data_IF_662503883885
#
_entry.id   IF_662503883885
#
_cell.length_a   1.000
_cell.length_b   1.000
_cell.length_c   1.000
_cell.angle_alpha   90.00
_cell.angle_beta   90.00
_cell.angle_gamma   90.00
#
_symmetry.space_group_name_H-M   'P 1'
#
loop_
_entity.id
_entity.type
_entity.pdbx_description
1 polymer ?
#
# COMPACT_ATOMS: atom_id res chain seq x y z
N UNK A 1 4.55 31.44 -13.47
CA UNK A 1 4.81 32.28 -11.73
C UNK A 1 6.67 31.65 -11.69
N UNK A 2 7.74 33.12 -11.56
CA UNK A 2 8.76 32.82 -11.62
C UNK A 2 9.05 32.86 -9.91
N UNK A 3 9.36 31.77 -9.54
CA UNK A 3 10.03 31.87 -7.85
C UNK A 3 11.23 32.36 -8.09
N UNK A 4 11.03 33.43 -7.68
CA UNK A 4 12.64 33.85 -7.66
C UNK A 4 13.37 33.55 -6.02
N UNK A 5 12.94 33.32 -5.21
CA UNK A 5 13.01 33.52 -3.90
C UNK A 5 14.29 31.89 -3.74
N UNK A 6 14.72 31.21 -4.35
CA UNK A 6 15.35 30.43 -4.22
C UNK A 6 16.57 30.25 -5.04
N UNK A 7 17.95 29.69 -5.04
CA UNK A 7 18.62 29.22 -5.76
C UNK A 7 18.39 27.93 -6.24
N UNK A 8 17.87 27.10 -5.75
CA UNK A 8 18.25 25.83 -5.99
C UNK A 8 16.84 24.95 -5.22
N UNK A 9 15.77 24.06 -5.79
CA UNK A 9 14.68 23.20 -5.42
C UNK A 9 14.32 22.46 -5.83
N UNK A 10 13.53 21.81 -5.85
CA UNK A 10 12.60 21.12 -6.17
C UNK A 10 11.14 21.50 -7.19
N UNK A 11 11.06 21.77 -8.39
CA UNK A 11 9.46 22.51 -8.77
C UNK A 11 8.25 21.25 -9.00
N UNK A 12 7.57 21.45 -8.25
CA UNK A 12 6.07 20.29 -8.38
C UNK A 12 5.50 20.79 -9.69
N UNK A 13 5.91 20.09 -10.59
CA UNK A 13 5.00 20.18 -11.94
C UNK A 13 3.42 19.58 -11.68
N UNK A 14 3.23 18.51 -11.05
CA UNK A 14 2.40 17.38 -10.93
C UNK A 14 1.96 17.05 -9.48
N UNK A 15 1.04 16.96 -8.79
CA UNK A 15 1.09 16.38 -7.75
C UNK A 15 -0.48 15.21 -7.91
N UNK A 16 0.25 14.14 -7.65
CA UNK A 16 -0.29 12.78 -7.44
C UNK A 16 -2.27 13.25 -6.59
N UNK A 17 -3.26 12.62 -7.35
CA UNK A 17 -4.42 12.22 -6.83
C UNK A 17 -4.17 11.33 -5.75
N UNK A 18 -5.17 11.51 -4.56
CA UNK A 18 -4.70 11.01 -3.38
C UNK A 18 -2.89 10.17 -2.71
N UNK A 19 -1.91 10.91 -3.17
CA UNK A 19 -0.53 11.19 -3.14
C UNK A 19 -0.02 11.76 -1.71
N UNK A 20 0.96 11.69 -1.22
CA UNK A 20 1.00 11.87 0.32
C UNK A 20 1.61 13.24 0.02
N UNK A 21 2.04 13.72 -0.55
CA UNK A 21 1.96 15.10 -0.80
C UNK A 21 0.72 16.36 -1.10
N UNK A 22 -0.15 15.22 -1.87
CA UNK A 22 -1.53 16.52 -1.82
C UNK A 22 -1.93 16.09 -0.68
N UNK A 23 -2.23 15.58 0.16
CA UNK A 23 -2.83 15.53 1.42
C UNK A 23 -2.07 16.30 2.40
N UNK A 24 -0.66 16.47 2.60
CA UNK A 24 0.43 17.63 3.01
C UNK A 24 -0.61 18.85 2.50
N UNK A 25 -0.72 19.21 1.67
CA UNK A 25 -1.57 20.29 1.03
C UNK A 25 -0.33 20.88 -0.14
N UNK A 26 0.58 20.41 -0.31
CA UNK A 26 1.68 20.45 -1.57
C UNK A 26 0.87 20.39 -2.81
N UNK A 27 1.28 21.64 -3.80
CA UNK A 27 0.66 21.84 -5.29
C UNK A 27 1.25 21.97 -6.01
N UNK A 28 1.11 22.15 -7.08
CA UNK A 28 1.37 22.36 -8.45
C UNK A 28 1.89 23.86 -8.32
N UNK A 29 3.31 24.18 -8.90
CA UNK A 29 3.79 25.22 -8.54
C UNK A 29 4.60 25.50 -7.62
N UNK A 30 4.51 24.77 -6.66
CA UNK A 30 5.82 24.76 -5.64
C UNK A 30 7.22 24.36 -5.47
N UNK A 31 7.80 25.14 -4.73
CA UNK A 31 9.28 24.47 -5.03
C UNK A 31 9.87 24.11 -3.96
N UNK A 32 10.17 22.59 -3.81
CA UNK A 32 10.58 22.25 -2.18
C UNK A 32 12.03 22.39 -2.17
N UNK A 33 12.28 22.54 -1.27
CA UNK A 33 13.99 23.31 -1.02
C UNK A 33 14.57 22.67 0.53
N UNK A 34 13.40 21.89 1.20
CA UNK A 34 14.16 21.22 2.30
C UNK A 34 12.91 19.76 2.60
N UNK A 35 14.26 18.55 2.80
CA UNK A 35 12.92 17.47 3.40
C UNK A 35 13.56 17.19 4.74
N UNK A 36 12.97 16.81 5.78
CA UNK A 36 13.72 17.12 7.18
C UNK A 36 14.49 17.33 7.68
N UNK A 37 14.61 19.03 7.31
CA UNK A 37 15.95 20.01 7.43
C UNK A 37 16.77 19.79 6.38
N UNK A 38 16.96 18.60 5.69
CA UNK A 38 18.23 18.62 4.46
C UNK A 38 17.93 19.08 3.21
N UNK A 39 18.97 19.74 2.99
CA UNK A 39 18.73 20.62 1.69
C UNK A 39 18.16 19.77 0.97
N UNK A 40 17.58 20.00 -0.35
CA UNK A 40 17.31 19.23 -1.60
C UNK A 40 17.34 20.27 -2.35
N UNK A 41 18.44 20.04 -3.26
CA UNK A 41 18.52 21.22 -4.49
C UNK A 41 18.25 20.92 -6.05
N UNK A 42 18.45 19.09 -5.75
CA UNK A 42 17.55 18.41 -7.09
C UNK A 42 16.98 17.01 -6.77
N UNK A 43 16.61 16.24 -8.14
CA UNK A 43 15.89 15.08 -7.56
C UNK A 43 16.36 14.19 -6.96
N UNK A 44 17.94 13.91 -7.46
CA UNK A 44 18.72 13.41 -6.92
C UNK A 44 19.05 13.37 -5.22
N UNK A 45 18.88 14.52 -4.95
CA UNK A 45 18.98 14.57 -3.29
C UNK A 45 17.79 14.47 -2.86
N UNK A 46 16.78 14.76 -3.04
CA UNK A 46 15.31 14.25 -2.57
C UNK A 46 15.13 12.76 -2.73
N UNK A 47 15.31 12.35 -3.88
CA UNK A 47 15.25 10.47 -3.87
C UNK A 47 16.56 10.19 -2.82
N UNK A 48 17.40 10.69 -2.69
CA UNK A 48 18.23 10.39 -1.52
C UNK A 48 17.50 10.27 0.17
N UNK A 49 17.46 11.55 0.30
CA UNK A 49 16.42 11.93 1.41
C UNK A 49 15.18 11.00 1.84
N UNK A 50 14.40 10.62 0.27
CA UNK A 50 13.45 9.62 0.25
C UNK A 50 13.42 8.82 0.95
N UNK A 51 14.60 7.88 0.24
CA UNK A 51 15.61 6.68 0.39
C UNK A 51 15.37 6.59 2.04
N UNK A 52 15.74 7.12 2.68
CA UNK A 52 15.82 6.72 4.51
C UNK A 52 14.42 6.99 5.15
N UNK A 53 13.54 7.27 4.60
CA UNK A 53 12.08 7.46 4.68
C UNK A 53 11.26 5.57 4.83
N UNK A 54 10.28 5.29 5.71
CA UNK A 54 9.61 4.12 5.16
C UNK A 54 8.03 4.70 5.48
N UNK A 55 7.45 3.77 4.24
CA UNK A 55 5.77 3.68 4.67
C UNK A 55 5.19 4.02 5.89
N UNK A 56 4.64 5.17 6.13
CA UNK A 56 4.29 5.22 7.56
C UNK A 56 5.06 6.65 8.14
N UNK A 57 6.38 6.86 7.75
CA UNK A 57 7.21 7.79 8.62
C UNK A 57 6.44 9.25 8.88
N UNK A 58 6.87 10.28 9.03
CA UNK A 58 6.38 11.49 9.04
C UNK A 58 7.49 12.27 8.64
N UNK A 59 7.46 13.06 7.63
CA UNK A 59 8.57 14.06 7.32
C UNK A 59 8.08 15.63 6.73
N UNK A 60 8.84 16.66 7.61
CA UNK A 60 8.68 17.56 7.59
C UNK A 60 9.52 18.30 6.18
N UNK A 61 8.82 18.61 5.20
CA UNK A 61 8.70 19.47 4.58
C UNK A 61 8.84 21.15 4.09
N UNK A 62 10.00 21.18 3.47
CA UNK A 62 9.88 23.33 3.53
C UNK A 62 9.74 23.57 1.86
N UNK A 63 9.16 24.24 1.69
CA UNK A 63 8.76 24.97 0.45
C UNK A 63 8.61 26.32 0.02
N UNK A 64 8.47 26.37 -1.13
CA UNK A 64 8.34 27.86 -1.54
C UNK A 64 6.86 27.96 -2.37
N UNK A 65 6.19 28.78 -2.23
CA UNK A 65 4.62 29.30 -2.49
C UNK A 65 4.15 30.69 -2.60
N UNK A 66 4.40 31.29 -3.60
CA UNK A 66 3.86 32.45 -4.35
C UNK A 66 5.69 33.49 -3.36
N UNK A 67 6.42 33.29 -3.58
CA UNK A 67 7.53 33.50 -2.90
C UNK A 67 7.78 33.28 -1.19
N UNK A 68 6.71 32.72 -0.53
CA UNK A 68 6.98 32.49 0.65
C UNK A 68 7.19 31.62 0.94
N UNK A 69 8.03 30.96 2.16
CA UNK A 69 8.33 29.82 2.91
C UNK A 69 7.48 29.40 3.68
N UNK A 70 7.60 28.40 3.45
CA UNK A 70 5.72 27.36 4.60
C UNK A 70 6.54 25.59 4.80
N UNK A 71 6.40 25.45 5.30
CA UNK A 71 6.68 24.06 6.13
C UNK A 71 5.07 23.19 6.23
N UNK A 72 5.56 22.10 6.01
CA UNK A 72 4.19 20.82 6.11
C UNK A 72 4.75 19.41 6.45
N UNK A 73 4.15 18.86 6.90
CA UNK A 73 4.57 17.65 7.25
C UNK A 73 3.53 16.42 6.24
N UNK A 74 4.08 15.70 5.92
CA UNK A 74 4.00 14.42 5.03
C UNK A 74 4.54 13.36 5.35
N UNK A 75 3.18 12.36 5.68
CA UNK A 75 3.31 10.89 5.75
C UNK A 75 3.06 10.76 4.25
N UNK A 76 4.48 10.02 4.45
CA UNK A 76 5.41 8.84 3.21
C UNK A 76 4.07 7.58 3.46
N UNK A 77 3.75 7.32 2.10
CA UNK A 77 3.13 6.03 1.68
C UNK A 77 3.91 5.23 0.87
N UNK A 78 3.62 4.08 0.87
CA UNK A 78 4.38 3.56 -0.09
C UNK A 78 3.45 3.82 -1.81
N UNK A 79 4.53 3.11 -2.91
CA UNK A 79 3.67 2.85 -3.97
C UNK A 79 2.00 2.88 -4.94
N UNK A 80 1.66 2.21 -3.22
CA UNK A 80 0.47 2.24 -3.37
C UNK A 80 -0.66 2.94 -3.06
N UNK A 81 0.02 3.94 -2.33
CA UNK A 81 -0.83 4.80 -1.32
C UNK A 81 -1.13 4.70 -0.05
N UNK A 82 -0.36 3.63 0.31
CA UNK A 82 -0.93 3.15 1.99
C UNK A 82 0.86 3.61 2.94
N UNK A 83 0.34 3.77 4.09
CA UNK A 83 1.39 4.16 5.12
C UNK A 83 2.33 2.69 5.47
N UNK A 84 1.44 0.97 4.86
CA UNK A 84 2.14 0.26 4.87
C UNK A 84 3.35 -0.13 4.63
N UNK A 85 4.19 -0.63 5.53
CA UNK A 85 5.71 -1.35 5.03
C UNK A 85 4.99 -2.65 3.89
N UNK A 86 4.71 -2.69 2.97
CA UNK A 86 4.61 -3.78 1.92
C UNK A 86 5.51 -4.47 2.24
N UNK A 87 5.94 -5.16 3.52
CA UNK A 87 6.56 -6.75 3.40
C UNK A 87 5.92 -7.01 2.53
N UNK A 88 6.36 -7.87 1.46
CA UNK A 88 5.98 -8.74 0.80
C UNK A 88 6.39 -9.76 1.70
N UNK A 89 5.37 -10.09 2.77
CA UNK A 89 5.51 -11.17 3.22
C UNK A 89 4.52 -12.18 2.01
N UNK A 90 6.25 -12.59 1.91
CA UNK A 90 5.99 -14.04 0.80
C UNK A 90 5.08 -15.42 2.04
N UNK A 91 3.95 -15.02 2.19
CA UNK A 91 3.25 -16.30 2.35
C UNK A 91 3.84 -17.81 2.16
N UNK A 92 4.89 -18.20 2.18
CA UNK A 92 4.90 -19.17 1.60
C UNK A 92 4.47 -20.77 1.75
N UNK A 93 3.54 -20.88 2.73
CA UNK A 93 2.54 -21.68 3.04
C UNK A 93 1.67 -21.34 2.32
N UNK A 94 0.88 -20.39 1.86
CA UNK A 94 -0.66 -20.03 1.01
C UNK A 94 0.31 -20.04 -0.42
N UNK A 95 1.50 -19.51 -0.84
CA UNK A 95 1.84 -19.52 -1.82
C UNK A 95 1.62 -18.84 -3.03
N UNK A 96 1.67 -17.23 -1.78
CA UNK A 96 1.01 -15.73 -3.17
C UNK A 96 1.29 -14.66 -2.18
N UNK A 97 1.40 -13.67 -3.01
CA UNK A 97 2.02 -12.41 -2.05
C UNK A 97 0.63 -11.26 -2.74
N UNK A 98 0.07 -10.71 -1.56
CA UNK A 98 -1.16 -9.70 -1.39
C UNK A 98 -0.35 -8.46 -1.96
N UNK A 99 -1.35 -7.46 -2.94
CA UNK A 99 -1.50 -6.48 -3.51
C UNK A 99 -2.41 -5.54 -2.90
N UNK A 100 -2.27 -4.56 -1.98
CA UNK A 100 -3.38 -3.90 -1.88
C UNK A 100 -4.34 -3.00 -3.03
N UNK A 101 -5.46 -3.01 -3.27
CA UNK A 101 -5.89 -2.11 -4.19
C UNK A 101 -5.62 -0.77 -4.47
N UNK A 102 -5.73 -0.02 -5.50
CA UNK A 102 -5.43 1.33 -5.79
C UNK A 102 -7.01 2.16 -5.61
N UNK A 103 -6.51 3.03 -5.02
CA UNK A 103 -8.16 4.07 -5.13
C UNK A 103 -8.70 4.06 -6.48
N UNK A 104 -8.38 4.52 -6.99
CA UNK A 104 -8.43 3.79 -9.08
C UNK A 104 -9.20 2.56 -8.70
N UNK A 105 -8.40 1.50 -8.34
CA UNK A 105 -9.03 -0.34 -8.93
C UNK A 105 -10.27 -0.16 -7.48
N UNK A 106 -10.48 0.36 -6.41
CA UNK A 106 -11.54 -0.12 -5.79
C UNK A 106 -12.54 0.39 -6.02
N UNK A 107 -12.65 2.29 -6.80
CA UNK A 107 -13.66 3.00 -7.75
C UNK A 107 -13.64 2.11 -8.78
N UNK A 108 -13.32 1.60 -9.58
CA UNK A 108 -13.96 1.06 -11.02
C UNK A 108 -14.56 -0.62 -10.31
N UNK A 109 -14.32 -0.81 -9.57
CA UNK A 109 -14.85 -2.20 -8.99
C UNK A 109 -15.76 -1.85 -7.58
N UNK A 110 -16.20 -0.86 -7.99
CA UNK A 110 -17.12 -0.24 -6.59
C UNK A 110 -17.27 -0.97 -5.17
N UNK A 111 -16.16 -0.79 -4.64
CA UNK A 111 -15.48 -1.29 -3.59
C UNK A 111 -14.95 -0.51 -2.67
N UNK A 112 -14.76 -1.04 -1.56
CA UNK A 112 -14.38 0.35 0.06
C UNK A 112 -13.18 -0.49 0.44
N UNK A 113 -12.54 -1.70 0.02
CA UNK A 113 -11.91 -2.49 0.66
C UNK A 113 -11.27 -3.49 0.22
N UNK A 114 -10.34 -4.62 0.11
CA UNK A 114 -9.96 -5.39 -0.57
C UNK A 114 -8.36 -5.60 -0.87
N UNK A 115 -7.94 -6.68 -1.27
CA UNK A 115 -6.54 -7.24 -1.45
C UNK A 115 -6.82 -8.04 -2.71
N UNK A 116 -5.64 -7.85 -3.36
CA UNK A 116 -5.27 -8.36 -4.50
C UNK A 116 -4.06 -10.10 -4.39
N UNK A 117 -4.70 -11.35 -4.97
CA UNK A 117 -3.82 -12.19 -5.14
C UNK A 117 -2.75 -11.58 -5.75
N UNK A 118 -1.50 -11.91 -5.70
CA UNK A 118 -0.31 -11.51 -7.05
C UNK A 118 0.50 -13.00 -6.59
N UNK A 119 1.39 -13.08 -7.67
CA UNK A 119 2.44 -14.12 -7.66
C UNK A 119 2.20 -15.28 -7.33
N UNK A 120 1.15 -16.12 -7.36
CA UNK A 120 0.75 -17.21 -6.94
C UNK A 120 1.51 -18.45 -7.64
N UNK A 121 2.27 -18.63 -6.70
CA UNK A 121 3.39 -20.37 -6.47
C UNK A 121 2.51 -21.46 -6.37
N UNK A 122 2.93 -22.99 -6.42
CA UNK A 122 2.78 -24.07 -5.50
C UNK A 122 2.60 -23.75 -3.91
N UNK A 123 1.36 -23.95 -3.45
CA UNK A 123 0.88 -23.77 -2.33
C UNK A 123 -0.64 -23.94 -2.20
N UNK A 124 -1.18 -23.84 -0.76
CA UNK A 124 -2.23 -23.93 -0.60
C UNK A 124 -3.93 -23.26 -1.16
N UNK A 125 -3.39 -21.71 -1.65
CA UNK A 125 -4.41 -21.12 -2.56
C UNK A 125 -4.34 -21.84 -3.80
N UNK A 126 -3.14 -22.26 -4.48
CA UNK A 126 -3.18 -22.88 -5.64
C UNK A 126 -4.13 -23.95 -5.83
N UNK A 127 -3.59 -24.61 -4.80
CA UNK A 127 -4.25 -26.13 -4.16
C UNK A 127 -5.57 -26.36 -4.40
N UNK A 128 -6.50 -25.24 -3.54
CA UNK A 128 -7.62 -24.62 -3.61
C UNK A 128 -8.09 -23.93 -4.72
N UNK A 129 -7.77 -23.79 -5.40
CA UNK A 129 -8.30 -23.14 -6.73
C UNK A 129 -8.35 -22.01 -7.63
N UNK A 130 -7.54 -21.36 -6.35
CA UNK A 130 -7.22 -19.97 -6.32
C UNK A 130 -6.19 -19.23 -7.72
N UNK A 131 -6.84 -18.55 -8.83
CA UNK A 131 -5.92 -17.67 -9.24
C UNK A 131 -5.57 -16.49 -9.05
N UNK A 132 -4.13 -15.85 -9.96
CA UNK A 132 -4.14 -14.53 -9.49
C UNK A 132 -5.27 -13.49 -9.96
N UNK A 133 -4.89 -12.41 -9.22
CA UNK A 133 -6.16 -11.48 -9.78
C UNK A 133 -7.74 -11.74 -9.01
N UNK A 134 -7.45 -12.89 -7.55
CA UNK A 134 -8.33 -12.48 -7.10
C UNK A 134 -8.81 -11.88 -6.24
N UNK A 135 -9.33 -10.72 -6.16
CA UNK A 135 -9.57 -9.70 -5.04
C UNK A 135 -10.39 -10.03 -3.75
N UNK A 136 -9.44 -10.28 -2.98
CA UNK A 136 -10.30 -10.80 -1.67
C UNK A 136 -10.73 -9.58 -0.86
N UNK A 137 -12.17 -9.89 -0.72
CA UNK A 137 -12.62 -8.67 0.45
C UNK A 137 -12.89 -8.67 1.92
N UNK A 138 -13.10 -10.07 2.07
CA UNK A 138 -12.86 -10.47 3.36
C UNK A 138 -12.33 -12.06 3.84
N UNK A 139 -12.31 -12.40 5.15
CA UNK A 139 -11.79 -13.66 5.35
C UNK A 139 -12.41 -14.14 6.83
N UNK A 140 -12.66 -14.97 6.77
CA UNK A 140 -13.78 -15.22 7.89
C UNK A 140 -14.66 -13.87 8.63
N UNK A 141 -15.09 -13.62 7.70
CA UNK A 141 -16.83 -12.52 8.27
C UNK A 141 -15.64 -11.14 8.52
N UNK A 142 -14.12 -11.06 8.12
CA UNK A 142 -13.56 -9.92 8.72
C UNK A 142 -12.84 -9.33 7.40
N UNK A 143 -13.48 -8.17 7.13
CA UNK A 143 -12.65 -7.03 6.73
C UNK A 143 -11.46 -7.17 5.86
N UNK A 144 -11.09 -7.09 5.00
CA UNK A 144 -9.66 -6.96 4.60
C UNK A 144 -8.62 -5.88 4.03
N UNK A 145 -8.14 -5.22 3.51
CA UNK A 145 -7.49 -4.34 3.41
C UNK A 145 -6.21 -3.98 2.67
N UNK A 146 -5.74 -4.32 3.81
CA UNK A 146 -4.35 -5.13 3.37
C UNK A 146 -3.47 -6.28 3.33
N UNK A 147 -2.16 -6.59 2.80
CA UNK A 147 -1.67 -7.74 3.56
C UNK A 147 -1.34 -7.89 4.89
N UNK A 148 -1.43 -6.94 5.73
CA UNK A 148 -1.31 -7.41 6.96
C UNK A 148 -2.53 -7.68 7.77
N UNK A 149 -3.56 -7.27 7.46
CA UNK A 149 -5.18 -8.01 7.71
C UNK A 149 -4.54 -9.32 7.42
N UNK A 150 -4.79 -9.77 6.58
CA UNK A 150 -4.88 -11.07 5.96
C UNK A 150 -3.66 -11.64 7.20
N UNK A 151 -2.13 -11.60 7.35
CA UNK A 151 -1.28 -11.77 8.14
C UNK A 151 -1.77 -12.10 9.29
N UNK A 152 -2.34 -11.31 10.20
CA UNK A 152 -3.76 -11.34 11.11
C UNK A 152 -4.24 -12.19 11.68
N UNK A 153 -4.98 -12.10 10.44
CA UNK A 153 -6.10 -13.57 10.40
C UNK A 153 -5.74 -14.36 10.50
N UNK A 154 -4.84 -15.23 9.64
CA UNK A 154 -3.99 -16.19 9.41
C UNK A 154 -3.67 -16.43 10.75
N UNK A 155 -2.90 -15.45 11.54
CA UNK A 155 -1.99 -15.98 12.35
C UNK A 155 -2.55 -16.23 13.81
N UNK A 156 -3.94 -15.76 13.70
CA UNK A 156 -5.32 -15.78 14.92
C UNK A 156 -5.74 -17.18 13.83
N UNK A 157 -5.78 -17.65 13.04
CA UNK A 157 -6.20 -19.16 13.06
C UNK A 157 -5.56 -19.95 12.96
N UNK A 158 -3.84 -19.75 13.19
CA UNK A 158 -3.21 -20.79 13.10
C UNK A 158 -2.68 -20.79 15.23
N UNK A 159 -2.90 -19.89 15.69
CA UNK A 159 -2.84 -19.85 17.18
C UNK A 159 -4.06 -20.10 17.81
N UNK A 160 -5.69 -20.36 17.45
CA UNK A 160 -6.44 -20.95 17.41
C UNK A 160 -6.42 -22.57 18.20
N UNK A 161 -7.49 -22.81 18.83
CA UNK A 161 -6.88 -24.11 19.27
C UNK A 161 -8.36 -25.21 18.24
N UNK A 162 -8.60 -24.79 17.82
CA UNK A 162 -9.82 -25.04 17.03
C UNK A 162 -8.62 -26.27 16.44
N UNK A 163 -8.81 -27.37 15.47
CA UNK A 163 -8.44 -28.31 15.20
C UNK A 163 -8.63 -28.07 13.79
N UNK A 164 -9.57 -27.43 13.46
CA UNK A 164 -10.27 -27.02 11.97
C UNK A 164 -8.96 -25.54 11.33
N UNK A 165 -8.17 -25.63 11.05
CA UNK A 165 -7.56 -24.42 10.64
C UNK A 165 -8.00 -24.17 9.11
N UNK A 166 -9.35 -23.40 9.14
CA UNK A 166 -9.64 -23.18 7.63
C UNK A 166 -10.45 -21.36 7.31
N UNK A 167 -9.42 -20.74 6.29
CA UNK A 167 -9.71 -19.57 5.96
C UNK A 167 -11.12 -19.46 5.05
N UNK A 168 -12.52 -18.79 5.28
CA UNK A 168 -12.90 -18.71 4.36
C UNK A 168 -13.01 -17.59 3.76
N UNK A 169 -12.74 -17.72 2.81
CA UNK A 169 -12.33 -16.37 2.01
C UNK A 169 -13.31 -15.84 0.69
N UNK A 170 -13.94 -14.74 1.02
CA UNK A 170 -14.89 -13.90 0.36
C UNK A 170 -14.30 -13.10 -0.83
N UNK A 171 -14.63 -12.90 -1.95
CA UNK A 171 -14.04 -12.31 -3.01
C UNK A 171 -14.62 -12.26 -4.34
N UNK A 172 -14.01 -11.59 -5.17
CA UNK A 172 -14.30 -12.00 -6.76
C UNK A 172 -13.29 -11.31 -7.59
N UNK A 173 -13.41 -11.97 -8.97
CA UNK A 173 -12.45 -11.51 -10.47
C UNK A 173 -12.59 -10.35 -10.97
N UNK A 174 -11.72 -9.99 -11.15
CA UNK A 174 -12.32 -8.71 -12.34
C UNK A 174 -13.64 -8.71 -13.24
N UNK A 175 -13.87 -10.34 -13.79
CA UNK A 175 -14.49 -10.17 -14.33
C UNK A 175 -15.97 -10.29 -13.72
N UNK A 176 -16.22 -9.82 -12.50
CA UNK A 176 -16.97 -9.86 -11.60
C UNK A 176 -17.69 -10.85 -10.99
N UNK A 177 -17.20 -11.97 -10.71
CA UNK A 177 -17.42 -13.46 -10.84
C UNK A 177 -17.10 -13.28 -9.23
N UNK A 178 -18.14 -13.53 -8.52
CA UNK A 178 -17.73 -13.88 -6.69
C UNK A 178 -17.60 -15.16 -6.31
N UNK A 179 -16.70 -15.45 -5.43
CA UNK A 179 -16.21 -16.38 -5.18
C UNK A 179 -16.24 -16.68 -3.39
N UNK A 180 -16.78 -18.17 -3.14
CA UNK A 180 -16.63 -18.18 -1.79
C UNK A 180 -15.76 -19.20 -1.37
N UNK A 181 -14.08 -19.41 -0.92
CA UNK A 181 -13.58 -20.26 -1.05
C UNK A 181 -13.22 -20.78 -0.06
N UNK A 182 -12.91 -22.12 1.03
CA UNK A 182 -12.89 -22.37 2.31
C UNK A 182 -11.40 -23.10 1.63
N UNK A 183 -10.82 -22.34 2.51
CA UNK A 183 -8.60 -22.76 2.26
C UNK A 183 -8.82 -23.21 3.88
N UNK A 184 -8.24 -24.82 3.57
CA UNK A 184 -7.51 -25.29 4.53
C UNK A 184 -5.97 -25.12 4.81
N UNK A 185 -5.38 -24.17 6.01
CA UNK A 185 -3.93 -23.83 6.29
C UNK A 185 -3.44 -24.49 7.42
N UNK A 186 -4.29 -25.82 7.97
CA UNK A 186 -3.47 -26.64 8.50
C UNK A 186 -2.25 -27.29 7.99
N UNK A 187 -1.06 -27.49 8.99
CA UNK A 187 -0.08 -28.22 8.02
C UNK A 187 -0.49 -29.34 7.74
N UNK A 188 0.20 -29.98 6.48
CA UNK A 188 -0.39 -31.53 6.26
C UNK A 188 0.83 -31.99 6.92
N UNK A 189 0.24 -32.60 8.04
CA UNK A 189 0.73 -33.99 8.79
C UNK A 189 1.70 -35.11 7.68
N UNK A 190 3.05 -34.68 7.53
CA UNK A 190 3.82 -35.71 6.93
C UNK A 190 4.14 -37.29 8.15
#
# INVERSE_FOLDING_TARGET
>A
HKITATKGGIYVAKVSDGGAAMEAGIKEGDVIVKLNGAEVKNSGEMQEEMSKLRPGDKATIQYYRDNKLKTTTVTFKNDQGTTSITKSSDFTSLGCAFMALTGKEKEDLGITNGVKVTGLKDGKFKANGIKNGLVITAINDQSVNSSDDVEEIYNSIMQSKDTDKVMLIKGFYETGRKVYIAVNIADDEK
#
